data_IF_011679587772
#
_entry.id   IF_011679587772
#
_cell.length_a   1.000
_cell.length_b   1.000
_cell.length_c   1.000
_cell.angle_alpha   90.00
_cell.angle_beta   90.00
_cell.angle_gamma   90.00
#
_symmetry.space_group_name_H-M   'P 1'
#
loop_
_entity.id
_entity.type
_entity.pdbx_description
1 polymer ?
#
# COMPACT_ATOMS: atom_id res chain seq x y z
N UNK A 1 28.64 12.35 -19.12
CA UNK A 1 28.08 11.38 -18.43
C UNK A 1 27.39 12.38 -16.97
N UNK A 2 28.02 13.36 -16.21
CA UNK A 2 27.57 13.92 -15.76
C UNK A 2 25.82 14.62 -15.56
N UNK A 3 25.77 15.45 -16.23
CA UNK A 3 24.37 15.90 -16.42
C UNK A 3 22.80 14.79 -16.49
N UNK A 4 23.07 13.55 -16.27
CA UNK A 4 22.22 12.29 -16.43
C UNK A 4 22.11 12.28 -15.08
N UNK A 5 23.07 12.32 -14.27
CA UNK A 5 22.78 12.19 -12.74
C UNK A 5 22.38 12.74 -11.78
N UNK A 6 22.64 14.29 -12.54
CA UNK A 6 21.60 15.42 -11.67
C UNK A 6 20.70 15.74 -12.22
N UNK A 7 20.23 15.02 -13.57
CA UNK A 7 18.45 15.40 -13.92
C UNK A 7 17.71 14.06 -12.71
N UNK A 8 18.33 12.92 -12.59
CA UNK A 8 18.04 11.89 -11.64
C UNK A 8 18.28 12.46 -10.43
N UNK A 9 18.83 12.85 -9.63
CA UNK A 9 18.79 13.39 -7.92
C UNK A 9 18.06 14.17 -8.01
N UNK A 10 18.06 15.53 -9.09
CA UNK A 10 16.37 16.43 -8.92
C UNK A 10 14.94 15.39 -8.76
N UNK A 11 15.18 15.10 -9.72
CA UNK A 11 14.19 14.01 -9.98
C UNK A 11 13.43 13.22 -8.89
N UNK A 12 14.66 12.43 -8.53
CA UNK A 12 14.36 11.75 -7.17
C UNK A 12 14.07 12.47 -5.97
N UNK A 13 14.60 13.71 -5.54
CA UNK A 13 13.83 14.43 -4.44
C UNK A 13 12.63 15.06 -4.52
N UNK A 14 11.96 15.44 -5.40
CA UNK A 14 10.76 15.43 -6.26
C UNK A 14 10.07 14.43 -6.11
N UNK A 15 9.88 13.12 -6.47
CA UNK A 15 9.29 11.57 -6.30
C UNK A 15 9.49 11.09 -4.83
N UNK A 16 10.41 11.68 -3.73
CA UNK A 16 10.23 11.29 -2.59
C UNK A 16 9.23 12.30 -1.82
N UNK A 17 9.18 13.76 -2.18
CA UNK A 17 8.26 14.43 -2.16
C UNK A 17 6.72 13.74 -1.91
N UNK A 18 6.50 13.37 -3.25
CA UNK A 18 5.48 12.80 -3.83
C UNK A 18 5.05 11.20 -3.21
N UNK A 19 6.21 10.26 -2.59
CA UNK A 19 5.80 9.45 -1.88
C UNK A 19 4.97 9.57 -0.71
N UNK A 20 6.27 10.55 -0.18
CA UNK A 20 5.67 11.26 1.44
C UNK A 20 4.30 11.42 1.39
N UNK A 21 3.40 12.49 0.16
CA UNK A 21 2.34 13.00 -0.06
C UNK A 21 1.57 11.61 -0.27
N UNK A 22 1.63 10.76 -0.93
CA UNK A 22 1.07 9.76 -1.28
C UNK A 22 0.72 8.08 0.29
N UNK A 23 1.84 8.87 1.07
CA UNK A 23 2.15 7.83 2.26
C UNK A 23 1.06 8.69 3.46
N UNK A 24 1.11 9.83 3.35
CA UNK A 24 0.05 10.52 4.03
C UNK A 24 -1.19 10.29 4.31
N UNK A 25 -1.03 10.84 2.98
CA UNK A 25 -2.95 10.30 2.05
C UNK A 25 -3.53 9.21 3.03
N UNK A 26 -2.68 8.17 2.67
CA UNK A 26 -3.05 6.94 3.06
C UNK A 26 -3.27 6.54 4.46
N UNK A 27 -2.57 7.55 4.94
CA UNK A 27 -3.10 7.31 6.11
C UNK A 27 -4.29 7.90 6.75
N UNK A 28 -4.64 9.40 6.35
CA UNK A 28 -5.31 9.68 6.00
C UNK A 28 -6.62 8.98 6.01
N UNK A 29 -6.68 7.94 5.08
CA UNK A 29 -8.06 7.10 4.06
C UNK A 29 -7.61 5.82 5.30
N UNK A 30 -6.89 6.04 6.43
CA UNK A 30 -6.96 4.55 7.29
C UNK A 30 -6.67 3.54 6.51
N UNK A 31 -5.88 3.98 5.77
CA UNK A 31 -4.76 2.46 5.11
C UNK A 31 -3.58 1.81 5.97
N UNK A 32 -3.28 0.75 5.81
CA UNK A 32 -2.33 0.01 6.59
C UNK A 32 -1.55 0.70 5.99
N UNK A 33 -0.45 1.52 6.94
CA UNK A 33 0.70 2.05 6.95
C UNK A 33 1.62 2.03 7.76
N UNK A 34 2.89 1.18 8.14
CA UNK A 34 3.70 1.72 9.67
C UNK A 34 4.36 3.17 9.48
N UNK A 35 4.28 3.53 10.98
CA UNK A 35 4.88 4.87 11.26
C UNK A 35 5.76 4.93 10.77
N UNK A 36 6.73 3.92 11.04
CA UNK A 36 8.07 3.31 11.06
C UNK A 36 8.24 3.57 9.55
N UNK A 37 7.89 3.26 8.43
CA UNK A 37 8.03 3.89 7.36
C UNK A 37 7.96 4.93 6.52
N UNK A 38 7.04 5.51 7.44
CA UNK A 38 6.89 6.77 7.28
C UNK A 38 7.97 8.01 7.99
N UNK A 39 8.59 7.54 9.04
CA UNK A 39 9.96 8.08 9.59
C UNK A 39 11.00 7.90 8.74
N UNK A 40 10.64 6.92 8.13
CA UNK A 40 12.29 6.71 7.12
C UNK A 40 12.24 7.52 6.31
N UNK A 41 10.87 7.60 5.29
CA UNK A 41 10.54 8.84 4.19
C UNK A 41 11.19 9.66 4.76
N UNK A 42 10.42 10.61 5.96
CA UNK A 42 11.17 11.70 6.39
C UNK A 42 12.67 11.72 6.76
N UNK A 43 13.42 10.96 7.14
CA UNK A 43 14.99 11.18 7.17
C UNK A 43 15.43 11.20 6.19
N UNK A 44 15.13 10.63 4.72
CA UNK A 44 15.42 10.99 3.57
C UNK A 44 15.52 11.84 2.94
N UNK A 45 14.56 13.02 3.55
CA UNK A 45 13.84 14.34 2.68
C UNK A 45 14.95 15.20 3.35
N UNK A 46 15.75 15.81 2.66
CA UNK A 46 16.87 17.20 2.93
C UNK A 46 15.97 18.05 3.61
N UNK A 47 14.63 18.58 3.41
CA UNK A 47 14.28 19.64 3.85
C UNK A 47 13.78 19.73 5.47
N UNK A 48 14.47 20.59 6.23
CA UNK A 48 14.35 20.84 7.66
C UNK A 48 12.99 21.07 7.89
N UNK A 49 11.67 21.83 7.26
CA UNK A 49 11.06 22.87 7.79
C UNK A 49 9.47 21.28 7.80
N UNK A 50 10.05 20.61 6.21
CA UNK A 50 9.20 19.72 6.33
C UNK A 50 9.53 18.58 7.64
N UNK A 51 10.74 18.19 8.21
CA UNK A 51 10.68 17.54 9.27
C UNK A 51 10.47 17.86 10.59
N UNK A 52 10.86 19.36 10.77
CA UNK A 52 9.97 19.72 11.84
C UNK A 52 8.70 19.65 11.74
N UNK A 53 7.62 20.12 10.96
CA UNK A 53 6.38 19.67 11.37
C UNK A 53 5.78 18.23 11.39
N UNK A 54 6.50 17.51 10.59
CA UNK A 54 6.50 15.76 10.69
C UNK A 54 6.01 15.95 12.68
N UNK A 55 7.15 16.20 13.77
CA UNK A 55 7.64 15.89 14.81
C UNK A 55 6.07 16.49 15.17
N UNK A 56 5.64 17.78 14.65
CA UNK A 56 4.35 18.03 15.61
C UNK A 56 3.22 17.38 15.54
N UNK A 57 3.10 16.17 14.28
CA UNK A 57 1.70 15.88 13.97
C UNK A 57 2.18 14.40 14.24
N UNK A 58 3.36 13.89 14.53
CA UNK A 58 3.58 12.24 14.80
C UNK A 58 3.02 12.00 15.54
N UNK A 59 2.70 12.75 17.08
CA UNK A 59 1.80 12.08 17.40
C UNK A 59 0.33 11.96 17.49
N UNK A 60 -0.17 12.89 16.76
CA UNK A 60 -1.36 12.86 15.58
C UNK A 60 -1.67 11.35 14.94
N UNK A 61 -0.38 11.00 14.09
CA UNK A 61 -0.51 10.31 13.04
C UNK A 61 -0.58 9.14 13.69
N UNK A 62 0.66 8.49 14.71
CA UNK A 62 0.77 7.52 15.18
C UNK A 62 -0.67 7.27 16.37
N UNK A 63 -1.61 7.95 17.06
CA UNK A 63 -2.64 8.07 17.34
C UNK A 63 -4.07 7.37 16.35
N UNK A 64 -4.05 7.93 15.02
CA UNK A 64 -4.40 7.53 13.91
C UNK A 64 -4.40 6.24 13.34
N UNK A 65 -2.95 5.74 13.20
CA UNK A 65 -2.76 4.32 12.88
C UNK A 65 -2.66 3.92 13.61
N UNK A 66 -2.71 3.66 14.95
CA UNK A 66 -3.28 3.11 16.42
C UNK A 66 -4.13 2.17 16.46
N UNK A 67 -5.31 3.41 16.33
CA UNK A 67 -6.45 3.87 16.53
C UNK A 67 -7.42 2.13 15.95
N UNK A 68 -7.31 1.44 15.15
CA UNK A 68 -8.08 0.07 14.40
C UNK A 68 -7.37 -0.73 15.55
N UNK A 69 -6.16 -0.70 15.96
CA UNK A 69 -5.59 -1.43 16.80
C UNK A 69 -6.32 -1.59 18.01
N UNK A 70 -6.60 -0.59 18.64
CA UNK A 70 -7.68 -0.67 19.91
C UNK A 70 -8.77 -1.39 19.85
N UNK A 71 -9.65 -1.85 19.02
CA UNK A 71 -10.27 -2.57 18.73
C UNK A 71 -9.73 -4.42 18.93
N UNK A 72 -10.76 -4.84 19.67
CA UNK A 72 -10.06 -6.57 20.04
C UNK A 72 -10.38 -7.06 18.41
N UNK A 73 -11.49 -6.61 18.10
CA UNK A 73 -12.17 -7.62 17.11
C UNK A 73 -11.30 -7.25 16.02
N UNK A 74 -11.04 -6.17 14.99
CA UNK A 74 -10.24 -5.05 14.30
C UNK A 74 -8.37 -5.80 14.19
N UNK A 75 -8.33 -5.95 15.80
CA UNK A 75 -6.73 -6.90 15.83
C UNK A 75 -6.90 -8.27 15.79
N UNK A 76 -8.19 -8.67 15.82
CA UNK A 76 -8.17 -10.12 15.72
C UNK A 76 -8.26 -10.72 13.99
N UNK A 77 -8.97 -9.86 13.52
CA UNK A 77 -9.23 -9.62 11.82
C UNK A 77 -8.03 -9.50 11.18
N UNK A 78 -7.27 -8.29 11.75
CA UNK A 78 -5.91 -7.95 11.14
C UNK A 78 -4.94 -9.18 11.40
N UNK A 79 -4.75 -10.02 12.26
CA UNK A 79 -3.93 -11.01 12.55
C UNK A 79 -4.58 -12.05 11.87
N UNK A 80 -5.60 -12.72 11.86
CA UNK A 80 -5.91 -13.87 10.87
C UNK A 80 -5.95 -13.49 9.38
N UNK A 81 -5.98 -12.50 8.65
CA UNK A 81 -5.45 -11.77 7.69
C UNK A 81 -3.99 -11.68 7.11
N UNK A 82 -3.78 -11.72 8.11
CA UNK A 82 -1.71 -11.67 8.08
C UNK A 82 -1.36 -13.16 7.99
N UNK A 83 -1.91 -13.85 8.90
CA UNK A 83 -1.74 -15.36 8.58
C UNK A 83 -1.92 -16.38 7.78
N UNK A 84 -3.89 -15.52 7.18
CA UNK A 84 -3.56 -16.52 5.63
C UNK A 84 -3.05 -15.82 4.89
N UNK A 85 -2.29 -14.88 4.71
CA UNK A 85 -1.83 -14.36 3.51
C UNK A 85 -0.19 -14.92 3.57
N UNK A 86 0.40 -15.41 4.73
CA UNK A 86 1.15 -16.15 4.93
C UNK A 86 0.90 -17.43 4.25
N UNK A 87 0.11 -17.79 4.55
CA UNK A 87 -0.77 -19.44 4.47
C UNK A 87 -0.99 -19.19 2.71
N UNK A 88 -1.50 -18.09 1.87
CA UNK A 88 -1.81 -18.36 0.71
C UNK A 88 -0.12 -18.37 -0.01
N UNK A 89 0.66 -17.69 0.63
CA UNK A 89 2.51 -18.27 -0.12
C UNK A 89 2.57 -19.81 0.23
N UNK A 90 2.52 -20.32 1.56
CA UNK A 90 2.92 -21.53 1.62
C UNK A 90 1.56 -22.65 0.77
N UNK A 91 0.39 -22.04 0.65
CA UNK A 91 -0.53 -23.31 0.10
C UNK A 91 -0.05 -22.78 -1.96
N UNK A 92 0.50 -21.71 -1.92
CA UNK A 92 1.09 -21.77 -3.94
C UNK A 92 1.97 -22.51 -3.89
N UNK A 93 2.89 -22.82 -2.92
CA UNK A 93 4.25 -23.83 -3.10
C UNK A 93 3.44 -25.18 -3.36
N UNK A 94 2.43 -25.48 -2.10
CA UNK A 94 2.17 -26.81 -2.30
C UNK A 94 1.52 -27.19 -3.33
N UNK A 95 0.89 -26.65 -3.79
CA UNK A 95 0.25 -26.32 -5.42
C UNK A 95 1.28 -27.00 -6.32
N UNK A 96 2.47 -26.35 -6.61
CA UNK A 96 3.32 -26.38 -7.37
C UNK A 96 4.00 -27.80 -7.18
N UNK A 97 4.34 -28.07 -6.09
CA UNK A 97 4.94 -28.83 -5.96
C UNK A 97 4.76 -30.49 -6.84
N UNK A 98 3.67 -30.92 -5.96
CA UNK A 98 3.02 -31.96 -7.24
C UNK A 98 2.65 -32.15 -8.28
N UNK A 99 2.60 -30.57 -8.85
CA UNK A 99 2.54 -30.63 -10.32
C UNK A 99 3.56 -30.68 -10.95
N UNK A 100 4.76 -30.16 -10.60
CA UNK A 100 5.63 -29.95 -10.92
C UNK A 100 6.82 -32.10 -10.73
N UNK A 101 6.64 -32.57 -9.70
CA UNK A 101 6.64 -33.43 -9.58
C UNK A 101 5.95 -34.67 -10.60
N UNK A 102 4.78 -34.70 -10.66
CA UNK A 102 4.04 -35.03 -11.67
C UNK A 102 4.64 -35.50 -13.30
N UNK A 103 4.80 -34.03 -13.66
CA UNK A 103 5.77 -33.59 -14.80
C UNK A 103 7.38 -34.69 -15.22
N UNK A 104 7.98 -34.39 -13.77
CA UNK A 104 8.72 -35.32 -13.75
C UNK A 104 8.78 -36.30 -13.42
N UNK A 105 7.51 -37.77 -12.94
CA UNK A 105 7.37 -38.85 -13.06
C UNK A 105 6.67 -38.96 -14.46
N UNK A 106 6.28 -38.55 -15.01
CA UNK A 106 5.93 -39.11 -16.59
C UNK A 106 7.22 -38.50 -17.48
N UNK A 107 8.28 -37.84 -17.32
CA UNK A 107 9.34 -37.87 -17.77
C UNK A 107 10.72 -38.61 -17.33
N UNK A 108 10.67 -39.37 -16.20
CA UNK A 108 11.36 -40.35 -16.05
C UNK A 108 11.62 -41.51 -16.64
N UNK A 109 12.76 -42.61 -16.82
CA UNK A 109 12.76 -43.99 -17.09
C UNK A 109 13.45 -44.50 -16.89
N UNK A 110 13.25 -44.15 -15.12
CA UNK A 110 13.70 -45.09 -14.07
C UNK A 110 12.40 -45.30 -13.00
N UNK A 111 12.30 -46.26 -11.89
CA UNK A 111 11.89 -46.23 -10.64
C UNK A 111 12.07 -44.93 -10.07
N UNK A 112 10.68 -44.22 -9.35
CA UNK A 112 11.07 -42.72 -9.09
C UNK A 112 11.15 -43.09 -7.36
N UNK A 113 11.87 -42.40 -6.23
CA UNK A 113 11.33 -42.55 -4.77
C UNK A 113 9.81 -42.51 -4.55
N UNK A 114 9.47 -43.22 -3.79
CA UNK A 114 8.24 -43.56 -3.23
C UNK A 114 7.34 -42.22 -2.78
N UNK A 115 8.23 -41.03 -2.37
CA UNK A 115 7.44 -40.00 -1.81
C UNK A 115 7.26 -39.08 -3.42
N UNK A 116 7.86 -39.50 -4.29
CA UNK A 116 7.99 -38.82 -5.90
C UNK A 116 6.52 -39.36 -6.25
N UNK A 117 6.30 -40.50 -6.54
CA UNK A 117 5.52 -41.38 -6.60
C UNK A 117 3.90 -41.25 -5.87
N UNK A 118 4.04 -40.73 -4.51
CA UNK A 118 2.95 -40.27 -3.94
C UNK A 118 2.42 -38.49 -4.19
N UNK A 119 3.37 -38.20 -4.43
CA UNK A 119 3.42 -36.58 -4.64
C UNK A 119 2.97 -36.18 -6.22
N UNK A 120 2.94 -37.62 -7.11
CA UNK A 120 2.74 -37.56 -8.33
C UNK A 120 1.37 -38.20 -8.69
N UNK A 121 0.53 -39.08 -7.40
CA UNK A 121 -1.00 -39.35 -7.65
C UNK A 121 -2.08 -37.56 -8.12
N UNK A 122 -2.56 -38.05 -8.71
CA UNK A 122 -3.70 -37.42 -9.16
C UNK A 122 -4.60 -36.59 -8.24
N UNK A 123 -4.98 -37.77 -7.29
CA UNK A 123 -5.83 -37.50 -6.28
C UNK A 123 -4.74 -36.29 -5.46
N UNK A 124 -3.68 -36.83 -5.00
CA UNK A 124 -2.88 -35.54 -4.13
C UNK A 124 -3.09 -34.16 -4.88
N UNK A 125 -2.51 -34.01 -6.36
CA UNK A 125 -2.21 -32.90 -7.05
C UNK A 125 -3.60 -32.51 -6.97
N UNK A 126 -4.53 -33.00 -7.09
CA UNK A 126 -5.94 -32.10 -6.96
C UNK A 126 -6.37 -31.59 -5.73
N UNK A 127 -5.87 -32.52 -5.04
CA UNK A 127 -6.41 -31.61 -3.54
C UNK A 127 -5.38 -30.55 -3.24
N UNK A 128 -4.49 -30.78 -3.45
CA UNK A 128 -3.14 -29.15 -2.95
C UNK A 128 -3.69 -28.51 -4.55
N UNK A 129 -3.66 -28.66 -5.53
CA UNK A 129 -4.48 -27.77 -6.45
C UNK A 129 -5.49 -27.11 -6.22
N UNK A 130 -6.64 -27.30 -5.24
CA UNK A 130 -7.88 -27.09 -4.40
C UNK A 130 -7.43 -26.13 -3.09
N UNK A 131 -6.44 -26.35 -2.54
CA UNK A 131 -6.53 -25.64 -1.32
C UNK A 131 -6.29 -24.40 -1.49
N UNK A 132 -5.22 -24.05 -2.63
CA UNK A 132 -4.74 -22.38 -2.79
C UNK A 132 -5.94 -21.45 -3.08
N UNK A 133 -6.80 -22.45 -3.98
CA UNK A 133 -8.05 -21.02 -4.71
C UNK A 133 -8.77 -21.07 -3.14
N UNK A 134 -8.98 -22.11 -2.36
CA UNK A 134 -9.72 -21.90 -1.33
C UNK A 134 -9.05 -20.82 0.02
N UNK A 135 -7.69 -20.89 0.16
CA UNK A 135 -7.03 -20.22 0.78
C UNK A 135 -7.63 -18.92 0.26
N UNK A 136 -6.97 -18.79 -0.70
CA UNK A 136 -7.08 -17.36 -1.94
C UNK A 136 -8.32 -16.58 -1.29
N UNK A 137 -9.80 -17.22 -1.29
CA UNK A 137 -10.69 -16.66 -1.44
C UNK A 137 -11.12 -16.58 0.19
N UNK A 138 -10.50 -17.43 1.25
CA UNK A 138 -10.63 -16.94 2.84
C UNK A 138 -10.17 -15.59 2.98
N UNK A 139 -8.75 -15.67 2.23
CA UNK A 139 -7.82 -14.19 2.53
C UNK A 139 -8.54 -12.82 2.10
N UNK A 140 -9.25 -12.76 0.56
CA UNK A 140 -10.17 -12.00 0.51
C UNK A 140 -11.18 -11.64 0.78
N UNK A 141 -11.98 -12.85 1.01
CA UNK A 141 -12.66 -12.16 2.75
C UNK A 141 -12.94 -11.80 3.87
N UNK A 142 -11.75 -12.25 4.32
CA UNK A 142 -11.17 -11.64 5.37
C UNK A 142 -10.32 -10.60 5.57
N UNK A 143 -9.55 -10.26 4.42
CA UNK A 143 -9.43 -8.72 4.00
C UNK A 143 -10.34 -7.57 3.76
N UNK A 144 -11.29 -8.19 3.09
CA UNK A 144 -12.62 -7.38 3.01
C UNK A 144 -13.30 -7.00 4.31
N UNK A 145 -13.54 -8.09 5.12
CA UNK A 145 -14.23 -8.20 6.42
C UNK A 145 -13.37 -6.81 7.47
N UNK A 146 -12.14 -6.88 7.02
CA UNK A 146 -11.30 -6.54 8.11
C UNK A 146 -11.58 -4.69 7.60
N UNK A 147 -11.14 -4.66 5.96
CA UNK A 147 -11.88 -3.06 5.68
C UNK A 147 -13.24 -2.32 6.42
N UNK A 148 -13.90 -3.55 5.59
CA UNK A 148 -15.62 -2.90 6.22
C UNK A 148 -15.61 -2.85 7.99
N UNK A 149 -14.59 -3.54 8.87
CA UNK A 149 -15.14 -3.21 10.23
C UNK A 149 -14.03 -1.57 10.60
N UNK A 150 -12.89 -1.48 9.63
CA UNK A 150 -12.20 -0.38 10.16
C UNK A 150 -12.86 0.87 9.42
N UNK A 151 -13.66 0.52 8.15
CA UNK A 151 -14.75 1.66 7.85
C UNK A 151 -16.06 1.64 8.82
N UNK A 152 -16.16 1.13 9.02
CA UNK A 152 -17.07 1.11 10.37
C UNK A 152 -16.63 2.14 11.51
N UNK A 153 -15.29 1.47 12.31
CA UNK A 153 -15.03 2.30 13.26
C UNK A 153 -14.47 3.57 12.97
N UNK A 154 -13.87 4.07 11.95
CA UNK A 154 -13.85 5.44 11.61
C UNK A 154 -14.97 6.32 11.16
N UNK A 155 -16.21 5.83 10.96
CA UNK A 155 -17.20 6.55 10.59
C UNK A 155 -18.03 6.93 12.51
N UNK A 156 -17.93 5.59 13.52
CA UNK A 156 -18.25 6.05 14.38
C UNK A 156 -17.24 6.74 15.65
N UNK A 157 -15.63 6.81 15.04
CA UNK A 157 -15.02 7.89 15.52
C UNK A 157 -14.67 9.10 14.92
N UNK A 158 -15.15 9.54 13.54
CA UNK A 158 -15.29 10.36 13.19
C UNK A 158 -14.66 12.23 13.59
N UNK A 159 -15.35 12.22 14.87
CA UNK A 159 -15.28 13.28 15.45
C UNK A 159 -14.01 13.43 16.24
N UNK A 160 -13.55 12.58 16.98
CA UNK A 160 -12.55 12.70 17.39
C UNK A 160 -11.32 12.60 16.78
N UNK A 161 -11.41 12.07 15.42
CA UNK A 161 -10.21 11.76 14.22
C UNK A 161 -10.13 12.64 13.48
N UNK A 162 -11.31 14.17 13.39
CA UNK A 162 -11.19 15.06 12.49
C UNK A 162 -10.12 16.01 12.52
N UNK A 163 -9.59 16.54 14.07
CA UNK A 163 -7.97 17.22 14.37
C UNK A 163 -6.97 16.98 13.66
N UNK A 164 -7.05 15.35 13.95
CA UNK A 164 -5.57 14.63 13.21
C UNK A 164 -5.77 14.81 11.70
N UNK A 165 -6.81 14.38 10.93
CA UNK A 165 -7.53 14.25 9.55
C UNK A 165 -6.76 15.70 9.31
N UNK A 166 -7.10 17.26 9.87
CA UNK A 166 -7.08 18.15 9.51
C UNK A 166 -5.50 18.12 9.74
N UNK A 167 -4.38 18.24 10.76
CA UNK A 167 -3.14 18.33 10.82
C UNK A 167 -2.64 17.79 9.57
N UNK A 168 -3.21 16.38 9.50
CA UNK A 168 -2.49 15.74 8.00
C UNK A 168 -2.75 16.10 7.17
N UNK A 169 -3.63 16.81 6.30
CA UNK A 169 -3.91 17.72 5.61
C UNK A 169 -3.35 18.71 5.47
N UNK A 170 -3.17 19.64 6.20
CA UNK A 170 -2.44 20.69 6.36
C UNK A 170 -1.07 20.67 5.95
N UNK A 171 -0.31 19.46 6.36
CA UNK A 171 1.34 18.69 6.46
C UNK A 171 1.31 18.38 4.50
N UNK A 172 0.32 17.79 4.33
CA UNK A 172 0.18 17.53 2.84
C UNK A 172 0.32 18.82 1.90
N UNK A 173 -0.56 19.69 2.35
CA UNK A 173 -1.14 21.21 1.20
C UNK A 173 0.92 21.56 1.58
N UNK A 174 1.13 21.76 2.61
CA UNK A 174 2.61 22.31 2.51
C UNK A 174 3.92 21.75 1.92
N UNK A 175 3.70 20.21 1.72
CA UNK A 175 4.51 19.50 1.03
C UNK A 175 4.17 19.36 -0.49
N UNK A 176 2.65 19.89 -0.58
CA UNK A 176 2.55 19.90 -2.16
C UNK A 176 3.19 21.48 -2.65
N UNK A 177 2.65 22.26 -1.88
CA UNK A 177 3.50 23.66 -2.11
C UNK A 177 5.02 23.96 -2.06
N UNK A 178 5.98 22.68 -1.55
CA UNK A 178 7.41 22.52 -1.62
C UNK A 178 7.46 21.99 -2.77
N UNK A 179 6.47 21.23 -3.35
CA UNK A 179 6.91 20.39 -4.63
C UNK A 179 6.94 20.86 -5.79
N UNK A 180 5.87 21.73 -5.66
CA UNK A 180 5.74 23.29 -6.66
C UNK A 180 7.06 24.03 -6.90
N UNK A 181 7.04 24.47 -5.92
CA UNK A 181 8.54 25.29 -5.44
C UNK A 181 9.51 25.16 -5.74
N UNK A 182 9.86 23.71 -5.81
CA UNK A 182 11.44 23.31 -5.98
C UNK A 182 11.33 22.83 -7.50
N UNK A 183 10.37 21.81 -8.01
CA UNK A 183 10.07 21.90 -9.16
C UNK A 183 10.11 22.87 -10.33
N UNK A 184 9.80 23.99 -10.18
CA UNK A 184 10.20 25.23 -10.34
C UNK A 184 11.22 26.02 -10.35
N UNK A 185 11.87 25.98 -9.18
CA UNK A 185 13.51 25.96 -8.96
C UNK A 185 14.61 25.07 -9.72
N UNK A 186 14.23 24.01 -9.96
CA UNK A 186 15.15 23.16 -10.45
C UNK A 186 14.97 22.88 -12.06
N UNK A 187 13.79 23.32 -12.61
CA UNK A 187 13.28 23.72 -14.00
C UNK A 187 12.83 22.03 -13.94
N UNK A 188 12.40 21.44 -13.52
CA UNK A 188 11.92 20.03 -13.98
C UNK A 188 9.82 20.15 -14.12
N UNK A 189 9.96 19.71 -14.99
CA UNK A 189 8.53 19.33 -15.56
C UNK A 189 7.14 18.84 -14.62
N UNK A 190 6.44 19.03 -14.12
CA UNK A 190 5.08 19.00 -12.77
C UNK A 190 4.40 17.35 -13.55
N UNK A 191 4.43 17.47 -15.16
CA UNK A 191 3.32 16.88 -15.85
C UNK A 191 4.46 15.30 -15.48
N UNK A 192 5.16 15.19 -15.09
CA UNK A 192 6.09 13.94 -15.16
C UNK A 192 5.61 13.05 -14.12
N UNK A 193 5.28 14.07 -12.79
CA UNK A 193 4.77 13.17 -11.62
C UNK A 193 3.32 13.33 -11.55
N UNK A 194 2.76 12.27 -11.47
CA UNK A 194 1.38 11.23 -11.22
C UNK A 194 1.54 10.90 -10.08
N UNK A 195 0.38 11.27 -8.63
CA UNK A 195 0.45 10.74 -7.71
C UNK A 195 -0.84 10.48 -7.65
N UNK A 196 -1.26 9.12 -6.60
CA UNK A 196 -2.20 8.61 -6.40
C UNK A 196 -2.68 8.88 -4.94
N UNK A 197 -4.13 9.65 -4.54
CA UNK A 197 -4.63 9.88 -3.73
C UNK A 197 -6.02 9.75 -3.72
N UNK A 198 -6.25 9.17 -2.02
CA UNK A 198 -7.82 8.85 -1.80
C UNK A 198 -8.47 9.92 -1.56
N UNK A 199 -8.01 11.01 -1.30
CA UNK A 199 -8.41 12.27 -1.11
C UNK A 199 -8.49 13.76 -2.10
N UNK A 200 -9.60 14.43 -2.63
CA UNK A 200 -9.37 15.43 -3.60
C UNK A 200 -8.86 17.14 -3.14
N UNK A 201 -9.26 17.18 -1.79
CA UNK A 201 -9.40 18.43 -1.48
C UNK A 201 -8.21 18.94 -0.86
N UNK A 202 -7.38 18.85 -1.81
CA UNK A 202 -6.16 19.47 -1.68
C UNK A 202 -5.86 20.86 -2.24
N UNK A 203 -5.33 21.49 -2.10
CA UNK A 203 -4.81 22.79 -2.75
C UNK A 203 -3.53 22.51 -3.49
N UNK A 204 -3.91 22.96 -4.75
CA UNK A 204 -2.90 22.62 -6.10
C UNK A 204 -2.31 21.41 -6.69
N UNK A 205 -3.65 20.55 -6.20
CA UNK A 205 -3.63 19.33 -7.29
C UNK A 205 -4.84 19.70 -8.19
N UNK A 206 -4.81 18.66 -9.41
CA UNK A 206 -5.45 18.20 -10.35
C UNK A 206 -5.83 17.02 -10.47
N UNK A 207 -6.91 16.60 -10.90
CA UNK A 207 -7.25 14.82 -11.07
C UNK A 207 -7.34 14.55 -12.34
N UNK A 208 -6.86 14.08 -13.04
CA UNK A 208 -6.65 13.62 -14.03
C UNK A 208 -7.42 12.28 -14.52
N UNK A 209 -7.34 11.47 -13.43
CA UNK A 209 -8.23 9.85 -13.66
C UNK A 209 -8.62 9.38 -12.05
N UNK A 210 -10.13 9.14 -12.31
CA UNK A 210 -10.46 8.45 -11.13
C UNK A 210 -10.37 6.78 -11.09
N UNK A 211 -9.50 6.08 -10.51
CA UNK A 211 -9.80 4.77 -10.81
C UNK A 211 -10.87 3.97 -9.64
N UNK A 212 -11.39 3.36 -10.07
CA UNK A 212 -12.17 2.52 -9.27
C UNK A 212 -12.09 1.08 -9.61
N UNK A 213 -10.95 0.92 -9.82
CA UNK A 213 -10.15 -0.59 -10.08
C UNK A 213 -11.08 -1.74 -11.10
N UNK A 214 -10.38 -2.45 -11.79
CA UNK A 214 -10.47 -3.04 -12.78
C UNK A 214 -11.53 -4.43 -12.56
N UNK A 215 -10.99 -5.19 -11.44
CA UNK A 215 -12.54 -6.92 -11.86
C UNK A 215 -13.12 -6.31 -10.41
N UNK A 216 -13.14 -5.88 -9.30
CA UNK A 216 -13.80 -5.46 -8.30
C UNK A 216 -13.65 -3.74 -7.85
N UNK A 217 -15.02 -3.09 -8.54
CA UNK A 217 -15.05 -1.92 -8.37
C UNK A 217 -15.29 -1.16 -6.62
N UNK A 218 -14.34 -0.76 -6.59
CA UNK A 218 -14.09 0.11 -5.05
C UNK A 218 -15.30 1.09 -5.04
N UNK A 219 -16.03 0.81 -3.76
CA UNK A 219 -16.66 2.05 -3.29
C UNK A 219 -16.13 3.44 -3.14
N UNK A 220 -14.29 3.55 -3.02
CA UNK A 220 -13.84 4.67 -3.03
C UNK A 220 -12.73 4.59 -3.93
N UNK A 221 -12.32 5.69 -5.31
CA UNK A 221 -12.08 5.61 -5.97
C UNK A 221 -10.50 5.91 -5.64
N UNK A 222 -9.50 5.96 -6.71
CA UNK A 222 -7.92 6.25 -6.13
C UNK A 222 -8.21 7.45 -7.37
N UNK A 223 -7.58 8.78 -7.16
CA UNK A 223 -7.92 9.99 -7.97
C UNK A 223 -6.03 9.90 -8.40
N UNK A 224 -6.01 9.82 -9.58
CA UNK A 224 -4.40 10.04 -9.99
C UNK A 224 -4.73 11.75 -10.24
N UNK A 225 -3.11 12.45 -10.03
CA UNK A 225 -3.60 13.86 -9.82
C UNK A 225 -1.81 13.79 -10.56
N UNK A 226 -2.29 15.45 -10.68
CA UNK A 226 -1.03 16.40 -11.32
C UNK A 226 -0.75 17.51 -10.66
N UNK A 227 0.32 17.79 -9.69
CA UNK A 227 0.31 19.04 -9.41
C UNK A 227 0.30 19.98 -10.11
N UNK A 228 -0.62 21.55 -9.59
CA UNK A 228 -1.08 22.47 -10.85
C UNK A 228 -0.13 23.99 -9.58
N UNK A 229 0.23 24.42 -10.60
CA UNK A 229 1.11 25.62 -9.89
C UNK A 229 -0.22 26.48 -9.18
N UNK A 230 -0.24 27.55 -8.26
CA UNK A 230 -0.86 28.25 -8.31
C UNK A 230 -1.16 29.26 -9.15
N UNK A 231 -2.23 29.40 -9.94
CA UNK A 231 -2.68 31.05 -10.51
C UNK A 231 -2.33 31.90 -8.96
#
# INVERSE_FOLDING_TARGET
>A
MFFRKKKDERYERIKKLCDLVSMLDRIRAFRRTYVEDVEDLFKEIPYRDIRSEWKKIKHAVEKIVAMPYRSREITRLIRITYYLRTFTMFALTLAILPMYARLFYTRSTGPPPKWVAFMADLRVVIIFMAIFPIVGGLWAFFDHKTRKAIIKYEREHREKLKLGKMKIKSLIEKIIAKIVSEAKRMKVNLDEFKVELYYMDYKGVVVLEEKYGRIFKRKWPIYVVKFKEKV
#
